data_IF_901991765042
#
_entry.id   IF_901991765042
#
_cell.length_a   1.000
_cell.length_b   1.000
_cell.length_c   1.000
_cell.angle_alpha   90.00
_cell.angle_beta   90.00
_cell.angle_gamma   90.00
#
_symmetry.space_group_name_H-M   'P 1'
#
loop_
_entity.id
_entity.type
_entity.pdbx_description
1 polymer ?
#
# COMPACT_ATOMS: atom_id res chain seq x y z
N UNK A 1 -26.93 -70.58 8.41
CA UNK A 1 -25.82 -69.23 7.70
C UNK A 1 -26.52 -68.50 6.66
N UNK A 2 -26.50 -67.37 6.31
CA UNK A 2 -27.35 -66.90 5.39
C UNK A 2 -26.10 -65.83 4.64
N UNK A 3 -25.59 -65.92 3.73
CA UNK A 3 -24.23 -65.81 3.08
C UNK A 3 -25.39 -64.49 2.63
N UNK A 4 -24.04 -63.42 2.33
CA UNK A 4 -24.75 -61.61 1.99
C UNK A 4 -24.47 -61.98 0.49
N UNK A 5 -25.38 -61.79 -0.22
CA UNK A 5 -25.36 -61.15 -1.74
C UNK A 5 -24.34 -59.77 -2.06
N UNK A 6 -23.10 -60.79 -2.81
CA UNK A 6 -21.46 -59.91 -3.05
C UNK A 6 -22.40 -58.32 -4.51
N UNK A 7 -21.77 -57.77 -3.98
CA UNK A 7 -21.78 -56.27 -4.11
C UNK A 7 -22.78 -56.17 -5.96
N UNK A 8 -23.59 -55.41 -5.75
CA UNK A 8 -24.08 -55.63 -7.60
C UNK A 8 -23.49 -54.15 -8.04
N UNK A 9 -22.77 -54.92 -8.99
CA UNK A 9 -22.18 -54.19 -9.91
C UNK A 9 -23.22 -52.72 -10.32
N UNK A 10 -23.03 -51.32 -9.41
CA UNK A 10 -23.78 -50.18 -9.39
C UNK A 10 -23.71 -49.56 -10.99
N UNK A 11 -24.98 -49.13 -10.67
CA UNK A 11 -25.17 -48.27 -12.08
C UNK A 11 -24.36 -46.75 -12.13
N UNK A 12 -23.83 -46.63 -10.68
CA UNK A 12 -22.65 -45.68 -10.51
C UNK A 12 -21.42 -45.77 -11.90
N UNK A 13 -21.21 -46.86 -12.29
CA UNK A 13 -19.82 -47.42 -13.04
C UNK A 13 -20.44 -46.77 -14.20
N UNK A 14 -20.96 -47.17 -14.89
CA UNK A 14 -21.88 -46.79 -16.32
C UNK A 14 -21.97 -44.85 -16.52
N UNK A 15 -22.51 -44.66 -15.58
CA UNK A 15 -22.18 -43.15 -14.77
C UNK A 15 -21.23 -42.44 -14.78
N UNK A 16 -19.98 -43.00 -14.55
CA UNK A 16 -18.61 -42.49 -14.38
C UNK A 16 -17.49 -42.75 -15.79
N UNK A 17 -17.84 -44.19 -16.06
CA UNK A 17 -17.27 -44.01 -17.44
C UNK A 17 -18.13 -44.03 -18.58
N UNK A 18 -19.44 -43.13 -18.36
CA UNK A 18 -19.77 -42.16 -19.69
C UNK A 18 -19.02 -41.34 -20.66
N UNK A 19 -18.82 -41.32 -21.79
CA UNK A 19 -18.05 -40.46 -22.33
C UNK A 19 -17.85 -38.94 -22.19
N UNK A 20 -19.24 -38.42 -21.94
CA UNK A 20 -19.73 -37.17 -21.55
C UNK A 20 -19.05 -36.50 -20.29
N UNK A 21 -19.08 -37.49 -19.01
CA UNK A 21 -18.37 -37.23 -17.54
C UNK A 21 -17.29 -37.54 -17.50
N UNK A 22 -16.81 -38.23 -18.34
CA UNK A 22 -15.02 -38.76 -18.72
C UNK A 22 -14.24 -37.24 -19.42
N UNK A 23 -15.20 -36.47 -20.22
CA UNK A 23 -15.05 -35.39 -20.82
C UNK A 23 -14.96 -33.80 -19.84
N UNK A 24 -16.01 -33.92 -19.18
CA UNK A 24 -16.36 -32.81 -17.95
C UNK A 24 -14.71 -32.80 -16.59
N UNK A 25 -14.53 -33.83 -16.67
CA UNK A 25 -13.53 -34.62 -15.40
C UNK A 25 -12.08 -34.10 -16.04
N UNK A 26 -11.92 -34.48 -17.08
CA UNK A 26 -11.18 -34.14 -18.03
C UNK A 26 -10.12 -32.24 -18.02
N UNK A 27 -11.84 -31.91 -18.49
CA UNK A 27 -11.92 -30.40 -18.65
C UNK A 27 -11.64 -29.62 -16.83
N UNK A 28 -12.09 -30.09 -15.68
CA UNK A 28 -11.76 -29.81 -14.79
C UNK A 28 -10.28 -29.93 -14.38
N UNK A 29 -9.76 -30.77 -14.30
CA UNK A 29 -8.30 -30.90 -14.23
C UNK A 29 -7.90 -30.21 -14.84
N UNK A 30 -7.81 -30.37 -16.23
CA UNK A 30 -6.92 -29.48 -16.93
C UNK A 30 -7.15 -27.79 -16.46
N UNK A 31 -8.25 -27.65 -16.13
CA UNK A 31 -8.69 -25.59 -15.87
C UNK A 31 -8.10 -25.77 -13.81
N UNK A 32 -8.08 -27.16 -13.26
CA UNK A 32 -7.22 -26.62 -11.97
C UNK A 32 -5.96 -27.13 -12.35
N UNK A 33 -5.19 -27.34 -12.77
CA UNK A 33 -3.72 -27.70 -13.55
C UNK A 33 -3.29 -26.11 -14.30
N UNK A 34 -3.84 -25.29 -14.84
CA UNK A 34 -3.92 -23.61 -15.28
C UNK A 34 -3.80 -22.92 -13.89
N UNK A 35 -4.55 -23.06 -13.44
CA UNK A 35 -4.83 -22.26 -11.93
C UNK A 35 -3.88 -22.64 -11.32
N UNK A 36 -3.62 -23.60 -10.14
CA UNK A 36 -2.10 -24.48 -10.28
C UNK A 36 -0.52 -23.64 -10.80
N UNK A 37 -0.91 -23.89 -11.86
CA UNK A 37 0.78 -23.31 -13.05
C UNK A 37 0.91 -21.22 -13.14
N UNK A 38 -0.67 -21.21 -13.07
CA UNK A 38 -0.36 -19.59 -12.88
C UNK A 38 -0.28 -19.40 -11.18
N UNK A 39 -0.14 -19.66 -10.48
CA UNK A 39 0.24 -19.71 -9.04
C UNK A 39 1.56 -19.71 -8.93
N UNK A 40 1.83 -20.76 -9.21
CA UNK A 40 3.32 -21.40 -9.47
C UNK A 40 4.42 -20.46 -10.11
N UNK A 41 3.59 -19.61 -10.98
CA UNK A 41 4.54 -18.89 -11.98
C UNK A 41 4.56 -17.09 -11.32
N UNK A 42 3.06 -17.15 -10.36
CA UNK A 42 3.47 -15.49 -9.80
C UNK A 42 4.69 -15.86 -8.39
N UNK A 43 4.59 -16.87 -8.05
CA UNK A 43 5.51 -17.24 -6.58
C UNK A 43 6.62 -17.13 -7.28
N UNK A 44 7.14 -17.25 -8.50
CA UNK A 44 8.73 -17.35 -8.97
C UNK A 44 8.98 -15.88 -9.41
N UNK A 45 7.65 -15.05 -10.06
CA UNK A 45 8.08 -13.61 -10.69
C UNK A 45 8.20 -13.26 -9.38
N UNK A 46 7.42 -12.98 -8.10
CA UNK A 46 7.52 -12.76 -6.61
C UNK A 46 8.75 -13.14 -6.28
N UNK A 47 9.45 -14.13 -6.02
CA UNK A 47 10.76 -13.86 -5.46
C UNK A 47 11.52 -13.69 -6.31
N UNK A 48 11.83 -13.18 -7.72
CA UNK A 48 12.69 -12.15 -8.28
C UNK A 48 12.33 -11.10 -7.85
N UNK A 49 11.14 -10.32 -7.59
CA UNK A 49 10.59 -8.80 -7.42
C UNK A 49 11.20 -8.48 -5.90
N UNK A 50 11.25 -9.58 -4.83
CA UNK A 50 11.54 -9.49 -3.70
C UNK A 50 13.06 -8.78 -3.26
N UNK A 51 13.70 -8.96 -4.19
CA UNK A 51 15.25 -8.43 -3.73
C UNK A 51 15.54 -6.58 -4.75
N UNK A 52 14.52 -6.86 -5.59
CA UNK A 52 14.50 -5.43 -5.68
C UNK A 52 13.39 -4.41 -4.76
N UNK A 53 12.46 -5.07 -4.78
CA UNK A 53 11.99 -4.53 -3.53
C UNK A 53 12.97 -4.26 -2.53
N UNK A 54 13.54 -4.93 -1.35
CA UNK A 54 14.13 -4.75 -0.51
C UNK A 54 15.24 -3.71 -0.79
N UNK A 55 15.84 -4.10 -1.84
CA UNK A 55 16.89 -2.29 -2.57
C UNK A 55 16.30 -1.23 -2.71
N UNK A 56 15.07 -1.41 -2.94
CA UNK A 56 14.18 0.34 -2.93
C UNK A 56 13.96 0.82 -1.52
N UNK A 57 13.39 -0.17 -0.75
CA UNK A 57 13.29 -0.29 0.56
C UNK A 57 14.91 -0.02 1.71
N UNK A 58 15.33 -0.31 1.07
CA UNK A 58 16.80 0.09 1.49
C UNK A 58 17.47 1.29 1.43
N UNK A 59 17.46 1.90 0.02
CA UNK A 59 17.45 3.08 0.10
C UNK A 59 16.64 3.82 0.33
N UNK A 60 15.54 3.95 0.39
CA UNK A 60 14.45 4.81 0.53
C UNK A 60 14.48 5.22 2.04
N UNK A 61 15.26 4.15 3.04
CA UNK A 61 15.45 4.55 4.61
C UNK A 61 16.78 4.90 4.91
N UNK A 62 17.70 4.99 4.34
CA UNK A 62 19.08 5.41 4.08
C UNK A 62 18.81 7.08 3.81
N UNK A 63 17.74 7.51 2.99
CA UNK A 63 17.65 8.46 2.13
C UNK A 63 16.73 9.53 3.41
N UNK A 64 15.73 8.60 4.16
CA UNK A 64 14.84 9.31 5.36
C UNK A 64 15.76 9.19 6.46
N UNK A 65 16.52 8.26 7.07
CA UNK A 65 17.56 8.84 8.07
C UNK A 65 18.60 9.75 7.67
N UNK A 66 19.08 10.21 6.56
CA UNK A 66 20.30 11.30 6.03
C UNK A 66 18.99 12.58 6.16
N UNK A 67 17.83 12.55 5.72
CA UNK A 67 17.24 13.73 5.55
C UNK A 67 16.45 14.19 6.97
N UNK A 68 16.76 13.36 7.48
CA UNK A 68 16.05 13.63 9.30
C UNK A 68 17.54 14.09 10.07
N UNK A 69 18.36 13.33 9.78
CA UNK A 69 19.58 14.00 10.49
C UNK A 69 19.82 15.28 9.70
N UNK A 70 19.84 15.63 8.85
CA UNK A 70 19.81 17.34 8.65
C UNK A 70 18.82 18.43 8.68
N UNK A 71 17.31 17.17 8.66
CA UNK A 71 16.44 18.16 9.51
C UNK A 71 16.72 18.50 11.18
N UNK A 72 17.20 17.65 11.34
CA UNK A 72 17.63 17.78 13.38
C UNK A 72 18.71 18.77 13.22
N UNK A 73 20.05 18.80 12.42
CA UNK A 73 20.26 19.77 12.67
C UNK A 73 20.44 21.01 12.12
N UNK A 74 19.54 21.36 11.06
CA UNK A 74 18.69 22.52 10.80
C UNK A 74 18.02 23.16 11.38
N UNK A 75 17.27 22.50 12.66
CA UNK A 75 16.50 22.59 13.67
C UNK A 75 17.41 23.10 15.39
N UNK A 76 18.62 22.38 14.82
CA UNK A 76 18.94 23.02 16.19
C UNK A 76 19.55 24.15 16.12
N UNK A 77 20.24 25.37 17.10
CA UNK A 77 20.68 26.80 17.52
C UNK A 77 21.82 26.97 15.96
N UNK A 78 22.55 26.19 16.80
CA UNK A 78 23.65 26.82 15.70
C UNK A 78 23.82 26.24 14.02
N UNK A 79 22.00 25.52 13.86
CA UNK A 79 21.99 24.99 12.38
C UNK A 79 20.78 26.98 11.96
N UNK A 80 20.11 27.07 12.61
CA UNK A 80 19.43 27.97 12.75
C UNK A 80 20.20 29.79 12.78
N UNK A 81 21.05 29.46 13.39
CA UNK A 81 22.11 30.96 12.82
C UNK A 81 23.03 30.54 12.18
N UNK A 82 23.15 29.46 11.69
CA UNK A 82 24.56 29.32 10.45
C UNK A 82 23.22 30.01 9.36
N UNK A 83 21.92 29.51 8.58
CA UNK A 83 20.95 29.68 7.96
C UNK A 83 20.41 31.58 8.14
N UNK A 84 20.53 31.99 9.00
CA UNK A 84 20.39 33.58 9.22
C UNK A 84 21.51 34.33 8.93
N UNK A 85 22.87 33.76 8.93
CA UNK A 85 24.38 34.29 8.39
C UNK A 85 24.12 34.25 7.00
N UNK A 86 23.65 32.87 6.42
CA UNK A 86 23.76 32.98 4.98
C UNK A 86 22.55 33.38 4.14
N UNK A 87 21.36 33.82 4.76
CA UNK A 87 20.35 34.77 4.35
C UNK A 87 20.35 35.93 4.08
N UNK A 88 21.21 36.51 5.09
CA UNK A 88 20.90 37.80 5.86
C UNK A 88 22.81 38.40 5.38
N UNK A 89 23.37 37.88 4.35
CA UNK A 89 24.85 38.61 4.16
C UNK A 89 25.35 38.97 5.82
N UNK A 90 25.38 38.86 6.61
CA UNK A 90 25.47 39.71 8.30
C UNK A 90 26.88 38.57 9.07
N UNK A 91 28.13 39.20 8.99
CA UNK A 91 29.27 39.42 9.77
C UNK A 91 29.73 38.16 10.52
N UNK A 92 31.13 37.75 10.44
CA UNK A 92 32.09 36.72 10.73
C UNK A 92 31.77 36.35 12.06
N UNK A 93 32.40 35.25 12.43
CA UNK A 93 32.11 33.98 13.44
C UNK A 93 32.75 34.73 14.96
N UNK A 94 31.61 35.42 15.66
CA UNK A 94 32.53 36.14 17.13
C UNK A 94 31.48 37.08 17.55
N UNK A 95 30.49 37.74 17.30
CA UNK A 95 29.34 38.93 17.66
C UNK A 95 27.99 38.09 18.06
N UNK A 96 27.73 38.51 19.51
CA UNK A 96 26.44 38.27 19.67
C UNK A 96 24.81 39.16 19.11
N UNK A 97 24.32 38.34 18.52
CA UNK A 97 23.51 37.97 17.91
C UNK A 97 21.82 38.29 19.17
N UNK A 98 21.56 39.24 19.52
CA UNK A 98 20.37 39.85 20.43
C UNK A 98 18.97 39.91 19.13
N UNK A 99 18.35 38.51 19.14
CA UNK A 99 16.84 38.71 18.92
C UNK A 99 15.92 39.45 19.51
N UNK A 100 15.09 40.58 19.15
CA UNK A 100 14.49 41.12 20.17
C UNK A 100 13.10 40.65 19.58
N UNK A 101 12.41 39.91 20.22
CA UNK A 101 11.25 39.60 19.40
C UNK A 101 10.42 40.60 19.18
N UNK A 102 9.48 41.48 18.13
CA UNK A 102 8.68 42.27 18.28
C UNK A 102 7.61 41.38 18.92
N UNK A 103 6.97 42.35 19.98
CA UNK A 103 6.04 41.56 20.97
C UNK A 103 4.95 42.05 20.22
N UNK A 104 3.80 40.77 19.53
CA UNK A 104 2.35 41.37 19.19
C UNK A 104 1.85 41.81 17.93
N UNK A 105 2.01 40.76 16.89
CA UNK A 105 0.72 40.66 16.29
C UNK A 105 0.08 39.66 16.14
N UNK A 106 -1.54 39.84 15.87
CA UNK A 106 -2.40 38.97 16.79
C UNK A 106 -2.70 37.85 16.33
N UNK A 107 -2.81 36.84 16.50
CA UNK A 107 -3.16 35.42 16.38
C UNK A 107 -4.19 35.87 15.27
N UNK A 108 -4.38 35.61 13.64
CA UNK A 108 -5.02 35.09 12.61
C UNK A 108 -5.65 34.13 12.76
N UNK A 109 -6.54 33.42 13.60
CA UNK A 109 -7.54 32.53 13.43
C UNK A 109 -7.72 32.33 12.00
N UNK A 110 -7.53 31.06 11.59
CA UNK A 110 -7.70 30.35 10.12
C UNK A 110 -9.45 30.60 10.10
N UNK A 111 -9.78 31.85 9.09
CA UNK A 111 -10.84 31.45 8.42
C UNK A 111 -11.46 30.12 8.11
N UNK A 112 -12.17 29.84 8.95
CA UNK A 112 -12.76 28.66 8.55
C UNK A 112 -13.35 28.64 6.91
N UNK A 113 -12.30 28.55 5.69
CA UNK A 113 -13.61 28.38 4.37
C UNK A 113 -13.88 27.38 4.51
N UNK A 114 -15.28 26.94 5.01
CA UNK A 114 -15.88 25.41 4.72
C UNK A 114 -17.01 26.10 3.15
N UNK A 115 -15.49 25.14 2.79
CA UNK A 115 -16.31 24.64 1.10
C UNK A 115 -17.23 23.31 1.38
N UNK A 116 -17.88 23.60 1.96
CA UNK A 116 -19.54 22.08 1.60
C UNK A 116 -18.57 21.47 0.34
N UNK A 117 -18.44 19.92 0.21
CA UNK A 117 -17.75 19.40 -1.17
C UNK A 117 -18.82 18.80 -1.55
N UNK A 118 -19.14 19.33 -2.98
CA UNK A 118 -20.04 19.08 -3.74
C UNK A 118 -20.78 17.45 -3.80
N UNK A 119 -21.32 17.01 -3.69
CA UNK A 119 -21.83 16.04 -3.48
C UNK A 119 -21.30 15.15 -4.39
N UNK A 120 -20.63 14.12 -4.21
CA UNK A 120 -19.88 12.58 -5.21
C UNK A 120 -21.39 12.19 -5.85
N UNK A 121 -21.15 11.55 -6.86
CA UNK A 121 -22.54 11.30 -7.99
C UNK A 121 -22.77 10.37 -6.98
N UNK A 122 -22.28 9.20 -6.04
CA UNK A 122 -23.23 7.92 -5.63
C UNK A 122 -23.91 8.63 -4.11
N UNK A 123 -23.73 9.39 -3.79
CA UNK A 123 -24.84 10.31 -3.04
C UNK A 123 -26.18 10.82 -3.77
N UNK A 124 -25.85 11.29 -4.95
CA UNK A 124 -27.01 11.54 -5.62
C UNK A 124 -27.90 10.45 -6.22
N UNK A 125 -27.32 9.21 -6.10
CA UNK A 125 -27.79 7.69 -6.91
C UNK A 125 -28.27 7.54 -4.98
N UNK A 126 -27.70 7.49 -3.91
CA UNK A 126 -28.16 7.27 -3.19
C UNK A 126 -29.62 7.81 -2.81
N UNK A 127 -29.58 8.93 -2.77
CA UNK A 127 -30.73 9.93 -2.48
C UNK A 127 -32.02 9.73 -3.79
N UNK A 128 -31.89 9.72 -4.68
CA UNK A 128 -32.98 9.06 -5.55
C UNK A 128 -33.36 7.52 -5.39
N UNK A 129 -33.12 6.87 -4.74
CA UNK A 129 -33.70 5.31 -4.26
C UNK A 129 -34.45 5.40 -3.13
N UNK A 130 -34.50 6.59 -2.51
CA UNK A 130 -34.98 6.87 -1.13
C UNK A 130 -36.13 7.50 -1.30
N UNK A 131 -36.56 8.44 -2.15
CA UNK A 131 -37.81 9.45 -2.61
C UNK A 131 -38.50 8.58 -3.07
#
# INVERSE_FOLDING_TARGET
>A
MKHAPLATRSSWSRIVHSPLMLIVCVCITVYMSTVVYAQWQKEREWNARVVVREEEVRAARELHETLQARVAYAESESGKEAYIRQSFDVAASGETLIILPETKQEAQAPVATSTAPAPTWWQRVTTALFD
#
